data_IF_687013349525
#
_entry.id   IF_687013349525
#
_cell.length_a   1.000
_cell.length_b   1.000
_cell.length_c   1.000
_cell.angle_alpha   90.00
_cell.angle_beta   90.00
_cell.angle_gamma   90.00
#
_symmetry.space_group_name_H-M   'P 1'
#
loop_
_entity.id
_entity.type
_entity.pdbx_description
1 polymer ?
#
# COMPACT_ATOMS: atom_id res chain seq x y z
N UNK A 1 -9.58 -6.79 -13.87
CA UNK A 1 -9.98 -5.56 -14.29
C UNK A 1 -8.82 -4.52 -14.04
N UNK A 2 -8.58 -3.57 -15.27
CA UNK A 2 -7.97 -2.30 -14.18
C UNK A 2 -8.74 -1.25 -13.04
N UNK A 3 -8.07 -0.78 -11.91
CA UNK A 3 -8.33 -0.42 -11.12
C UNK A 3 -9.18 1.32 -11.34
N UNK A 4 -10.07 2.06 -11.26
CA UNK A 4 -9.93 3.60 -11.51
C UNK A 4 -9.13 4.57 -10.94
N UNK A 5 -9.20 5.34 -11.10
CA UNK A 5 -8.04 6.28 -10.61
C UNK A 5 -8.57 7.05 -9.53
N UNK A 6 -10.03 7.16 -9.59
CA UNK A 6 -10.56 7.59 -8.61
C UNK A 6 -10.52 6.98 -7.15
N UNK A 7 -10.54 5.36 -7.44
CA UNK A 7 -10.50 4.42 -6.15
C UNK A 7 -9.20 4.34 -5.35
N UNK A 8 -8.14 4.92 -6.37
CA UNK A 8 -6.81 4.72 -6.10
C UNK A 8 -6.32 6.01 -4.93
N UNK A 9 -7.16 6.96 -5.40
CA UNK A 9 -6.75 8.57 -5.17
C UNK A 9 -7.59 8.32 -3.97
N UNK A 10 -8.91 7.55 -3.16
CA UNK A 10 -9.54 7.71 -2.43
C UNK A 10 -8.69 6.77 -1.33
N UNK A 11 -8.29 5.90 -2.07
CA UNK A 11 -7.37 4.99 -0.59
C UNK A 11 -6.28 5.67 -0.44
N UNK A 12 -5.52 6.32 -1.30
CA UNK A 12 -4.70 6.83 -1.15
C UNK A 12 -5.01 8.52 0.30
N UNK A 13 -5.60 8.82 0.33
CA UNK A 13 -6.56 9.67 0.77
C UNK A 13 -6.67 9.33 2.57
N UNK A 14 -7.11 7.91 2.07
CA UNK A 14 -7.63 7.56 3.57
C UNK A 14 -6.48 7.21 4.49
N UNK A 15 -5.26 6.69 3.70
CA UNK A 15 -4.39 6.61 4.30
C UNK A 15 -3.12 7.30 4.32
N UNK A 16 -3.91 8.06 4.10
CA UNK A 16 -2.50 9.75 3.92
C UNK A 16 -1.71 10.34 5.45
N UNK A 17 -2.41 10.17 6.01
CA UNK A 17 -1.89 10.57 7.66
C UNK A 17 -0.79 9.48 8.03
N UNK A 18 -0.39 8.46 7.27
CA UNK A 18 0.70 7.57 7.53
C UNK A 18 1.74 8.11 7.27
N UNK A 19 1.84 8.61 6.31
CA UNK A 19 3.03 9.20 5.65
C UNK A 19 2.58 10.06 4.55
N UNK A 20 4.03 10.05 3.85
CA UNK A 20 3.88 10.24 2.36
C UNK A 20 3.74 9.64 1.33
N UNK A 21 2.09 9.45 1.16
CA UNK A 21 1.94 8.48 0.53
C UNK A 21 1.81 8.53 -1.30
N UNK A 22 1.97 7.62 -2.13
CA UNK A 22 2.27 8.22 -3.60
C UNK A 22 1.77 7.05 -4.10
N UNK A 23 1.41 7.23 -5.22
CA UNK A 23 0.92 5.63 -5.86
C UNK A 23 1.65 5.73 -7.17
N UNK A 24 2.15 4.92 -8.09
CA UNK A 24 2.64 4.63 -9.54
C UNK A 24 1.53 3.53 -10.66
N UNK A 25 1.28 4.06 -11.60
CA UNK A 25 0.70 2.64 -12.79
C UNK A 25 2.08 1.89 -12.79
N UNK A 26 1.82 0.69 -12.80
CA UNK A 26 2.17 -0.60 -13.14
C UNK A 26 1.81 -1.58 -13.54
N UNK A 27 1.93 -1.69 -15.01
CA UNK A 27 1.44 -3.51 -15.76
C UNK A 27 0.02 -3.80 -15.86
N UNK A 28 -0.46 -2.02 -15.89
CA UNK A 28 -2.09 -2.54 -15.74
C UNK A 28 -3.19 -1.92 -14.53
N UNK A 29 -2.38 -1.96 -13.45
CA UNK A 29 -3.02 -1.64 -11.92
C UNK A 29 -1.88 -0.30 -11.44
N UNK A 30 -1.98 -0.51 -9.90
CA UNK A 30 -1.69 0.35 -8.97
C UNK A 30 -0.68 0.11 -7.84
N UNK A 31 0.65 0.34 -7.81
CA UNK A 31 1.74 0.10 -6.37
C UNK A 31 1.13 1.26 -5.37
N UNK A 32 1.50 1.11 -4.34
CA UNK A 32 1.27 1.78 -3.76
C UNK A 32 2.44 2.17 -2.77
N UNK A 33 2.81 3.31 -2.51
CA UNK A 33 3.68 3.35 -1.49
C UNK A 33 3.60 4.33 -0.57
N UNK A 34 4.68 4.76 0.66
CA UNK A 34 4.07 5.23 1.68
C UNK A 34 5.95 5.28 1.97
N UNK A 35 6.54 6.56 2.49
CA UNK A 35 7.48 7.34 2.46
C UNK A 35 8.73 6.67 1.22
N UNK A 36 8.51 6.79 0.27
CA UNK A 36 9.40 5.91 -0.69
C UNK A 36 9.14 4.37 -0.74
N UNK A 37 8.85 3.55 0.40
CA UNK A 37 8.60 1.98 0.29
C UNK A 37 6.97 1.57 -0.50
N UNK A 38 7.52 0.35 -1.24
CA UNK A 38 6.03 0.01 -2.01
C UNK A 38 5.29 -0.52 -0.49
N UNK A 39 4.10 -0.23 0.08
CA UNK A 39 3.54 -0.73 1.19
C UNK A 39 2.44 -1.85 0.25
N UNK A 40 2.10 -1.93 -0.31
CA UNK A 40 0.68 -2.21 -1.18
C UNK A 40 0.54 -1.90 -3.28
N UNK A 41 -0.39 -2.71 -3.36
CA UNK A 41 -0.75 -2.69 -4.05
C UNK A 41 -2.28 -2.36 -4.66
N UNK A 42 -3.15 -1.86 -5.54
CA UNK A 42 -4.71 -1.63 -6.26
C UNK A 42 -5.07 -2.14 -7.11
N UNK A 43 -5.33 -3.47 -7.10
CA UNK A 43 -5.77 -4.34 -8.41
C UNK A 43 -7.12 -4.59 -8.03
N UNK A 44 -7.90 -4.17 -9.29
CA UNK A 44 -9.35 -4.46 -9.55
C UNK A 44 -10.36 -3.50 -8.83
N UNK A 45 -9.82 -2.75 -8.54
CA UNK A 45 -10.30 -1.81 -7.06
C UNK A 45 -10.69 -2.32 -5.42
N UNK A 46 -9.56 -3.03 -5.31
CA UNK A 46 -9.66 -3.66 -4.22
C UNK A 46 -7.70 -3.10 -3.57
N UNK A 47 -7.84 -2.86 -2.48
CA UNK A 47 -6.67 -2.97 -1.65
C UNK A 47 -5.87 -3.72 -1.14
N UNK A 48 -4.77 -4.25 -1.70
CA UNK A 48 -3.90 -5.10 -0.97
C UNK A 48 -2.28 -4.54 -0.38
N UNK A 49 -2.48 -5.17 0.70
CA UNK A 49 -1.21 -4.50 1.92
C UNK A 49 -0.05 -5.57 1.79
N UNK A 50 0.97 -5.43 1.92
CA UNK A 50 1.97 -6.48 2.39
C UNK A 50 1.41 -7.09 3.98
N UNK A 51 1.94 -8.55 3.77
CA UNK A 51 1.82 -9.13 4.57
C UNK A 51 2.97 -8.94 5.38
N UNK A 52 2.93 -8.20 6.73
CA UNK A 52 3.34 -8.57 7.77
C UNK A 52 3.04 -8.39 8.97
N UNK A 53 4.36 -8.93 10.54
CA UNK A 53 3.39 -9.29 11.28
C UNK A 53 2.90 -8.75 12.03
N UNK A 54 3.29 -7.19 12.16
CA UNK A 54 2.90 -5.49 12.79
C UNK A 54 1.46 -5.35 12.37
N UNK A 55 1.18 -5.17 10.62
CA UNK A 55 -0.25 -5.46 9.99
C UNK A 55 -1.20 -6.41 10.32
N UNK A 56 -0.50 -7.62 10.38
CA UNK A 56 -2.04 -8.68 10.98
C UNK A 56 -2.13 -8.64 12.55
N UNK A 57 -1.20 -8.24 13.22
CA UNK A 57 -1.49 -7.98 14.36
C UNK A 57 -2.54 -6.68 14.66
N UNK A 58 -2.61 -6.21 13.82
CA UNK A 58 -3.94 -5.01 13.75
C UNK A 58 -4.90 -4.89 13.13
N UNK A 59 -5.17 -6.18 12.17
CA UNK A 59 -6.15 -5.95 11.62
C UNK A 59 -7.59 -6.45 12.27
N UNK A 60 -8.50 -5.99 11.95
CA UNK A 60 -9.76 -6.87 12.72
C UNK A 60 -10.09 -8.09 12.16
N UNK A 61 -9.75 -8.57 10.85
CA UNK A 61 -9.92 -9.50 9.86
C UNK A 61 -8.83 -9.75 9.02
N UNK A 62 -8.43 -11.02 8.78
CA UNK A 62 -7.22 -10.99 8.32
C UNK A 62 -7.54 -12.28 6.97
N UNK A 63 -7.75 -11.31 5.85
CA UNK A 63 -8.08 -11.94 4.83
C UNK A 63 -6.81 -12.06 3.94
N UNK A 64 -6.19 -13.13 3.45
CA UNK A 64 -5.09 -13.35 2.64
C UNK A 64 -5.53 -13.76 1.19
N UNK A 65 -5.58 -12.91 0.18
CA UNK A 65 -6.13 -13.07 -0.97
C UNK A 65 -4.60 -12.64 -2.38
N UNK A 66 -4.10 -13.50 -3.09
CA UNK A 66 -3.17 -12.81 -4.12
C UNK A 66 -4.26 -11.36 -4.82
N UNK A 67 -3.32 -10.93 -5.68
CA UNK A 67 -4.07 -9.30 -5.97
C UNK A 67 -4.26 -9.87 -7.45
N UNK A 68 -3.57 -10.44 -8.03
CA UNK A 68 -3.71 -11.27 -9.34
C UNK A 68 -3.41 -12.59 -9.25
N UNK A 69 -4.03 -13.33 -10.58
CA UNK A 69 -3.45 -14.92 -10.68
C UNK A 69 -1.78 -15.25 -10.65
N UNK A 70 -1.37 -16.21 -9.43
CA UNK A 70 0.12 -16.54 -9.63
C UNK A 70 0.93 -15.16 -8.75
N UNK A 71 0.52 -13.89 -8.36
CA UNK A 71 0.36 -13.43 -6.83
C UNK A 71 1.10 -14.26 -5.93
N UNK A 72 2.03 -13.16 -5.04
CA UNK A 72 2.13 -13.57 -3.45
C UNK A 72 1.04 -13.34 -3.09
N UNK A 73 0.40 -13.65 -1.80
CA UNK A 73 -0.94 -12.98 -0.98
C UNK A 73 -0.46 -12.19 -0.28
N UNK A 74 -1.40 -11.28 -0.21
CA UNK A 74 -1.29 -9.71 0.25
C UNK A 74 -2.45 -9.93 1.05
N UNK A 75 -2.51 -9.10 2.27
CA UNK A 75 -3.82 -9.03 2.93
C UNK A 75 -5.00 -7.81 2.17
N UNK A 76 -5.72 -8.42 1.74
CA UNK A 76 -7.28 -7.60 0.99
C UNK A 76 -7.96 -6.79 2.30
N UNK A 77 -7.81 -5.72 2.12
CA UNK A 77 -8.36 -4.89 3.07
C UNK A 77 -9.70 -4.02 2.65
N UNK A 78 -11.25 -4.58 3.21
CA UNK A 78 -11.99 -4.56 2.54
C UNK A 78 -12.66 -2.90 3.63
N UNK A 79 -11.96 -3.06 4.55
CA UNK A 79 -12.56 -1.80 5.44
C UNK A 79 -12.33 -0.55 5.62
N UNK A 80 -12.16 0.11 4.26
CA UNK A 80 -11.71 1.56 4.02
C UNK A 80 -12.42 2.69 4.21
N UNK A 81 -13.26 2.47 4.98
CA UNK A 81 -14.30 3.64 5.83
C UNK A 81 -13.18 4.31 6.76
N UNK A 82 -12.34 3.65 7.93
CA UNK A 82 -12.13 4.10 8.87
C UNK A 82 -10.43 4.56 9.01
N UNK A 83 -10.46 5.39 8.61
CA UNK A 83 -8.98 6.73 8.45
C UNK A 83 -8.05 6.11 9.16
N UNK A 84 -8.60 6.41 11.04
CA UNK A 84 -7.39 6.21 11.97
C UNK A 84 -7.21 4.51 11.85
N UNK A 85 -7.99 3.46 11.93
CA UNK A 85 -7.49 2.34 11.58
C UNK A 85 -6.70 1.89 10.36
N UNK A 86 -6.67 2.61 9.05
CA UNK A 86 -6.08 2.03 8.35
C UNK A 86 -5.08 3.30 8.02
N UNK A 87 -4.85 4.32 8.72
CA UNK A 87 -3.49 4.46 9.15
C UNK A 87 -2.52 4.02 9.91
N UNK A 88 -3.23 3.30 11.06
CA UNK A 88 -2.35 2.35 12.23
C UNK A 88 -1.96 0.93 11.19
N UNK A 89 -2.82 0.12 10.61
CA UNK A 89 -2.36 -0.49 10.01
C UNK A 89 -1.44 -0.24 9.28
N UNK A 90 -1.09 0.61 8.16
CA UNK A 90 -0.50 1.06 7.05
C UNK A 90 1.07 1.50 8.03
N UNK A 91 0.54 2.22 8.94
CA UNK A 91 2.59 2.91 9.57
C UNK A 91 3.35 1.61 9.95
N UNK A 92 2.19 0.45 10.77
CA UNK A 92 2.99 -0.71 11.36
C UNK A 92 3.43 -1.28 10.20
N UNK A 93 2.64 -1.54 8.76
CA UNK A 93 3.44 -2.28 8.29
C UNK A 93 4.42 -1.57 7.12
N UNK A 94 4.65 -0.37 7.47
CA UNK A 94 5.43 0.53 6.98
C UNK A 94 6.94 -0.10 7.73
N UNK A 95 6.55 0.43 8.92
CA UNK A 95 7.70 0.22 9.79
C UNK A 95 8.48 -1.28 9.97
N UNK A 96 7.60 -2.71 9.54
CA UNK A 96 8.14 -3.79 9.30
C UNK A 96 8.80 -3.69 8.19
N UNK A 97 8.73 -3.08 7.19
CA UNK A 97 8.71 -3.28 5.88
C UNK A 97 10.64 -2.96 5.57
N UNK A 98 11.56 -3.37 5.15
CA UNK A 98 13.13 -3.44 5.16
C UNK A 98 12.91 -1.53 4.35
N UNK A 99 13.99 -1.40 4.95
CA UNK A 99 14.20 0.61 4.13
C UNK A 99 14.58 0.19 2.85
N UNK A 100 13.88 1.28 1.83
CA UNK A 100 14.63 0.92 0.54
C UNK A 100 16.16 1.16 0.96
N UNK A 101 16.57 0.43 0.27
CA UNK A 101 17.88 1.14 0.02
C UNK A 101 18.25 2.69 -0.37
N UNK A 102 19.15 3.72 0.52
CA UNK A 102 19.13 5.00 0.28
C UNK A 102 19.25 5.23 -1.49
N UNK A 103 17.97 5.94 -2.58
CA UNK A 103 18.83 6.25 -3.52
C UNK A 103 19.71 7.63 -3.43
N UNK A 104 21.11 7.21 -3.99
CA UNK A 104 22.05 8.01 -4.29
C UNK A 104 20.95 9.13 -4.74
N UNK A 105 21.58 10.25 -4.14
CA UNK A 105 21.18 11.60 -4.89
C UNK A 105 21.64 11.87 -6.36
N UNK A 106 20.87 11.81 -7.19
CA UNK A 106 21.45 12.54 -8.58
C UNK A 106 21.95 13.89 -8.34
N UNK A 107 22.92 14.28 -7.97
CA UNK A 107 23.65 15.50 -8.74
C UNK A 107 23.41 15.75 -9.65
N UNK A 108 22.34 17.20 -9.80
CA UNK A 108 22.04 17.46 -10.91
C UNK A 108 23.28 18.75 -11.41
N UNK A 109 23.98 18.75 -11.93
CA UNK A 109 25.01 19.67 -12.67
C UNK A 109 23.98 20.83 -13.21
N UNK A 110 24.17 21.59 -12.77
CA UNK A 110 23.51 22.95 -13.53
C UNK A 110 24.23 23.45 -14.22
#
# INVERSE_FOLDING_TARGET
MASNIGFVEYVCDQIGDAGNITYKKMFGDYGVYCNNKIIGLICDNQFFLKITKAGRDLLNEVIEAPAYEGAKPSFLIESLDNREYLNKIVFATYKELPMPKPKKKRIKNS
#
